data_IF_939821503410
#
_entry.id   IF_939821503410
#
_cell.length_a   1.000
_cell.length_b   1.000
_cell.length_c   1.000
_cell.angle_alpha   90.00
_cell.angle_beta   90.00
_cell.angle_gamma   90.00
#
_symmetry.space_group_name_H-M   'P 1'
#
loop_
_entity.id
_entity.type
_entity.pdbx_description
1 polymer ?
#
# COMPACT_ATOMS: atom_id res chain seq x y z
N UNK A 1 -31.51 -68.66 13.21
CA UNK A 1 -32.64 -67.66 13.69
C UNK A 1 -32.59 -66.58 13.99
N UNK A 2 -33.18 -65.37 13.94
CA UNK A 2 -32.38 -63.89 13.58
C UNK A 2 -32.64 -63.54 15.25
N UNK A 3 -31.59 -62.86 15.98
CA UNK A 3 -31.36 -62.87 17.18
C UNK A 3 -32.49 -61.72 17.09
N UNK A 4 -33.89 -61.63 18.03
CA UNK A 4 -34.90 -60.78 18.68
C UNK A 4 -34.25 -59.80 19.16
N UNK A 5 -34.14 -58.67 19.11
CA UNK A 5 -33.43 -57.18 19.83
C UNK A 5 -34.88 -56.41 20.64
N UNK A 6 -34.63 -56.98 21.76
CA UNK A 6 -35.45 -56.37 22.60
C UNK A 6 -34.99 -54.29 22.91
N UNK A 7 -36.21 -54.28 22.79
CA UNK A 7 -36.19 -52.47 23.44
C UNK A 7 -36.13 -52.50 24.81
N UNK A 8 -35.43 -51.12 25.14
CA UNK A 8 -35.22 -51.45 26.76
C UNK A 8 -36.19 -51.02 27.69
N UNK A 9 -37.45 -50.65 26.90
CA UNK A 9 -38.92 -51.16 27.32
C UNK A 9 -39.61 -51.93 27.83
N UNK A 10 -39.21 -52.94 26.44
CA UNK A 10 -40.12 -54.26 26.39
C UNK A 10 -39.02 -55.00 27.43
N UNK A 11 -37.82 -54.99 27.54
CA UNK A 11 -36.89 -55.76 28.94
C UNK A 11 -37.51 -55.52 30.20
N UNK A 12 -37.87 -54.16 30.34
CA UNK A 12 -38.32 -53.15 32.11
C UNK A 12 -40.11 -54.14 31.89
N UNK A 13 -40.99 -54.33 30.77
CA UNK A 13 -41.78 -54.96 31.38
C UNK A 13 -42.25 -56.56 31.30
N UNK A 14 -41.24 -57.12 30.56
CA UNK A 14 -40.60 -58.51 30.59
C UNK A 14 -40.44 -58.37 32.26
N UNK A 15 -39.11 -57.92 33.04
CA UNK A 15 -39.00 -57.72 34.48
C UNK A 15 -39.84 -57.69 35.40
N UNK A 16 -40.97 -56.86 34.86
CA UNK A 16 -41.96 -56.52 35.66
C UNK A 16 -42.97 -58.17 35.80
N UNK A 17 -43.36 -58.36 34.91
CA UNK A 17 -44.26 -59.49 34.58
C UNK A 17 -43.68 -60.50 35.13
N UNK A 18 -42.21 -60.71 35.58
CA UNK A 18 -41.57 -61.87 36.20
C UNK A 18 -41.55 -61.41 37.48
N UNK A 19 -41.45 -60.34 38.04
CA UNK A 19 -41.72 -59.88 39.42
C UNK A 19 -43.31 -60.36 40.01
N UNK A 20 -44.28 -60.03 39.29
CA UNK A 20 -45.72 -60.66 39.43
C UNK A 20 -45.66 -61.90 39.54
N UNK A 21 -45.25 -62.42 38.36
CA UNK A 21 -45.59 -64.18 38.35
C UNK A 21 -44.44 -64.53 39.53
N UNK A 22 -43.46 -63.97 39.79
CA UNK A 22 -42.34 -64.97 40.97
C UNK A 22 -43.35 -64.77 42.79
N UNK A 23 -44.22 -63.75 42.58
CA UNK A 23 -45.01 -63.54 44.00
C UNK A 23 -45.88 -64.26 43.95
N UNK A 24 -46.50 -65.34 42.27
CA UNK A 24 -47.50 -66.01 42.13
C UNK A 24 -46.79 -67.61 42.68
N UNK A 25 -45.51 -67.79 42.92
CA UNK A 25 -44.95 -69.15 43.32
C UNK A 25 -44.10 -69.78 42.20
N UNK A 26 -44.31 -69.24 40.85
CA UNK A 26 -43.49 -69.68 39.71
C UNK A 26 -42.10 -69.76 39.46
N UNK A 27 -41.64 -70.88 38.83
CA UNK A 27 -39.81 -70.87 38.82
C UNK A 27 -39.35 -69.96 37.78
N UNK A 28 -38.21 -69.59 38.13
CA UNK A 28 -37.75 -68.85 36.42
C UNK A 28 -37.59 -69.30 35.34
N UNK A 29 -37.97 -70.58 35.31
CA UNK A 29 -37.68 -71.35 34.16
C UNK A 29 -39.47 -71.47 32.95
N UNK A 30 -40.46 -71.23 34.27
CA UNK A 30 -41.40 -71.26 34.05
C UNK A 30 -42.07 -69.77 33.72
N UNK A 31 -41.66 -68.94 34.27
CA UNK A 31 -41.24 -67.52 33.97
C UNK A 31 -40.60 -67.69 32.28
N UNK A 32 -39.89 -67.83 32.13
CA UNK A 32 -39.01 -67.07 31.30
C UNK A 32 -39.65 -68.02 29.46
N UNK A 33 -40.01 -69.37 30.32
CA UNK A 33 -41.64 -69.67 28.93
C UNK A 33 -42.38 -69.29 28.94
N UNK A 34 -43.00 -68.34 29.77
CA UNK A 34 -44.05 -67.43 29.80
C UNK A 34 -43.89 -66.39 29.17
N UNK A 35 -43.04 -65.88 28.71
CA UNK A 35 -42.56 -64.68 28.58
C UNK A 35 -41.87 -64.41 26.75
N UNK A 36 -41.21 -66.14 26.48
CA UNK A 36 -41.32 -66.45 25.40
C UNK A 36 -39.43 -66.40 25.29
N UNK A 37 -38.83 -66.30 26.28
CA UNK A 37 -37.15 -66.23 26.25
C UNK A 37 -36.87 -66.94 27.19
N UNK A 38 -35.21 -67.56 26.62
CA UNK A 38 -34.73 -67.97 27.77
C UNK A 38 -34.14 -67.66 29.10
N UNK A 39 -34.39 -68.46 30.04
CA UNK A 39 -33.98 -67.99 31.61
C UNK A 39 -32.84 -67.49 31.82
N UNK A 40 -31.56 -67.70 30.85
CA UNK A 40 -30.56 -67.09 31.06
C UNK A 40 -30.64 -65.58 30.56
N UNK A 41 -30.91 -65.35 29.58
CA UNK A 41 -31.54 -64.48 29.18
C UNK A 41 -31.93 -63.39 30.29
N UNK A 42 -33.09 -63.83 30.64
CA UNK A 42 -33.99 -63.19 31.75
C UNK A 42 -33.63 -62.88 33.00
N UNK A 43 -32.07 -63.62 33.36
CA UNK A 43 -31.55 -63.64 34.42
C UNK A 43 -30.27 -62.74 34.02
N UNK A 44 -29.97 -62.21 33.39
CA UNK A 44 -29.03 -61.21 32.86
C UNK A 44 -29.87 -59.77 32.58
N UNK A 45 -31.07 -59.98 32.38
CA UNK A 45 -31.80 -58.93 32.53
C UNK A 45 -32.19 -58.45 33.76
N UNK A 46 -32.39 -59.49 34.89
CA UNK A 46 -32.42 -59.10 36.04
C UNK A 46 -31.25 -57.79 36.63
N UNK A 47 -30.40 -58.58 35.68
CA UNK A 47 -28.62 -57.92 36.58
C UNK A 47 -28.50 -57.08 36.01
N UNK A 48 -29.13 -56.39 34.95
CA UNK A 48 -28.60 -54.97 34.07
C UNK A 48 -29.49 -54.25 34.23
N UNK A 49 -30.72 -54.97 34.45
CA UNK A 49 -32.35 -53.54 34.52
C UNK A 49 -32.88 -54.07 35.65
N UNK A 50 -32.77 -54.53 36.76
CA UNK A 50 -33.59 -54.87 38.20
C UNK A 50 -33.53 -53.64 39.01
N UNK A 51 -34.69 -53.61 39.12
CA UNK A 51 -34.61 -52.23 39.80
C UNK A 51 -35.29 -51.13 39.15
N UNK A 52 -34.72 -50.87 38.10
CA UNK A 52 -34.72 -49.55 37.11
C UNK A 52 -36.06 -49.34 37.20
N UNK A 53 -36.68 -47.97 36.99
CA UNK A 53 -37.83 -47.91 36.55
C UNK A 53 -37.83 -47.23 34.68
N UNK A 54 -39.08 -47.47 34.39
CA UNK A 54 -39.22 -47.10 32.82
C UNK A 54 -38.69 -45.72 32.28
N UNK A 55 -39.04 -44.83 33.15
CA UNK A 55 -38.21 -43.09 33.20
C UNK A 55 -36.92 -43.24 33.52
N UNK A 56 -35.95 -43.86 34.32
CA UNK A 56 -34.64 -44.19 34.70
C UNK A 56 -34.11 -44.40 33.45
N UNK A 57 -34.57 -45.87 33.00
CA UNK A 57 -33.88 -46.02 31.47
C UNK A 57 -33.86 -45.64 30.07
N UNK A 58 -35.00 -45.21 30.32
CA UNK A 58 -35.30 -43.70 28.70
C UNK A 58 -33.91 -42.30 29.14
N UNK A 59 -34.26 -42.12 30.42
CA UNK A 59 -32.87 -40.81 30.90
C UNK A 59 -31.55 -41.99 30.71
N UNK A 60 -31.85 -42.73 30.85
CA UNK A 60 -29.87 -43.49 30.95
C UNK A 60 -29.25 -43.09 29.14
N UNK A 61 -30.31 -43.65 28.69
CA UNK A 61 -30.40 -43.98 27.24
C UNK A 61 -30.01 -42.81 26.53
N UNK A 62 -30.76 -41.48 26.95
CA UNK A 62 -30.71 -40.63 26.60
C UNK A 62 -29.13 -39.91 26.84
N UNK A 63 -28.79 -39.53 28.13
CA UNK A 63 -27.29 -39.30 28.90
C UNK A 63 -26.23 -39.95 27.68
N UNK A 64 -26.54 -41.72 27.17
CA UNK A 64 -25.71 -41.95 26.57
C UNK A 64 -25.43 -41.33 25.08
N UNK A 65 -26.93 -41.38 24.38
CA UNK A 65 -26.71 -40.31 23.45
C UNK A 65 -25.57 -39.08 23.26
N UNK A 66 -25.97 -38.00 24.30
CA UNK A 66 -25.37 -37.06 24.54
C UNK A 66 -23.97 -36.91 24.94
N UNK A 67 -24.00 -37.76 25.33
CA UNK A 67 -22.35 -38.53 25.85
C UNK A 67 -21.76 -38.50 24.87
N UNK A 68 -22.28 -39.60 23.56
CA UNK A 68 -21.39 -39.56 22.20
C UNK A 68 -21.48 -38.44 21.87
N UNK A 69 -22.76 -37.28 21.57
CA UNK A 69 -22.29 -36.31 21.09
C UNK A 69 -21.34 -35.22 21.83
N UNK A 70 -21.15 -35.23 22.87
CA UNK A 70 -20.11 -34.14 23.59
C UNK A 70 -18.99 -34.83 23.04
N UNK A 71 -18.56 -36.01 23.53
CA UNK A 71 -17.86 -36.82 23.53
C UNK A 71 -16.89 -36.66 22.19
N UNK A 72 -17.81 -36.45 20.69
CA UNK A 72 -17.35 -36.15 19.14
C UNK A 72 -16.98 -34.38 19.31
N UNK A 73 -17.92 -33.31 19.89
CA UNK A 73 -17.23 -32.17 20.15
C UNK A 73 -16.16 -31.74 20.40
N UNK A 74 -16.14 -32.50 21.96
CA UNK A 74 -14.91 -32.19 22.26
C UNK A 74 -13.59 -32.74 22.10
N UNK A 75 -14.09 -34.06 20.90
CA UNK A 75 -12.60 -34.27 20.22
C UNK A 75 -12.26 -33.28 19.29
N UNK A 76 -13.29 -32.91 18.39
CA UNK A 76 -13.07 -31.96 17.34
C UNK A 76 -12.55 -30.67 17.49
N UNK A 77 -13.45 -30.08 18.99
CA UNK A 77 -12.51 -28.84 19.56
C UNK A 77 -11.06 -29.24 19.97
N UNK A 78 -10.47 -30.26 20.87
CA UNK A 78 -9.46 -30.67 21.08
C UNK A 78 -7.93 -30.21 19.72
N UNK A 79 -8.63 -30.88 18.60
CA UNK A 79 -8.18 -30.62 17.57
C UNK A 79 -8.19 -29.49 16.87
N UNK A 80 -8.98 -28.90 16.80
CA UNK A 80 -8.94 -27.23 16.31
C UNK A 80 -7.87 -26.18 17.78
N UNK A 81 -8.28 -26.75 18.90
CA UNK A 81 -7.50 -25.84 19.79
C UNK A 81 -6.04 -26.41 19.40
N UNK A 82 -5.34 -27.84 18.77
CA UNK A 82 -4.24 -28.24 18.88
C UNK A 82 -3.57 -27.43 17.68
N UNK A 83 -4.64 -26.91 16.61
CA UNK A 83 -4.24 -26.33 15.19
C UNK A 83 -4.03 -24.79 15.71
N UNK A 84 -4.71 -24.08 16.45
CA UNK A 84 -4.04 -22.91 16.60
C UNK A 84 -3.09 -22.56 17.60
N UNK A 85 -2.52 -23.56 18.57
CA UNK A 85 -1.26 -23.81 19.45
C UNK A 85 0.12 -24.07 18.95
N UNK A 86 0.03 -25.06 17.44
CA UNK A 86 1.12 -25.38 16.43
C UNK A 86 0.98 -24.42 15.36
N UNK A 87 0.07 -23.39 15.08
CA UNK A 87 0.26 -22.55 13.81
C UNK A 87 1.03 -21.15 14.83
N UNK A 88 1.73 -21.08 15.54
CA UNK A 88 2.71 -20.11 16.07
C UNK A 88 3.78 -19.66 14.60
N UNK A 89 3.54 -19.45 13.65
CA UNK A 89 4.40 -18.65 12.70
C UNK A 89 4.48 -16.93 12.92
N UNK A 90 4.31 -16.70 14.67
CA UNK A 90 4.10 -15.21 15.01
C UNK A 90 2.47 -14.81 14.70
N UNK A 91 2.44 -13.86 14.56
CA UNK A 91 0.87 -12.57 13.97
C UNK A 91 0.37 -13.22 12.81
N UNK A 92 -0.54 -13.98 12.78
CA UNK A 92 -1.10 -14.49 11.55
C UNK A 92 -2.04 -13.57 10.91
N UNK A 93 -1.09 -12.05 10.61
CA UNK A 93 -1.67 -10.75 9.99
C UNK A 93 -1.81 -10.61 8.78
N UNK A 94 -0.94 -11.41 7.94
CA UNK A 94 -0.88 -11.58 6.57
C UNK A 94 -1.62 -12.71 6.05
N UNK A 95 -2.03 -12.34 4.89
CA UNK A 95 -2.06 -13.69 3.64
C UNK A 95 -1.01 -14.59 3.63
N UNK A 96 -0.26 -13.89 3.18
CA UNK A 96 1.14 -14.80 3.43
C UNK A 96 1.17 -15.79 4.04
N UNK A 97 1.67 -15.10 5.65
CA UNK A 97 2.07 -16.31 6.80
C UNK A 97 1.03 -17.43 6.71
N UNK A 98 -0.70 -16.91 6.98
CA UNK A 98 -1.53 -17.70 6.84
C UNK A 98 -1.81 -18.96 6.16
N UNK A 99 -0.75 -18.48 4.72
CA UNK A 99 -0.86 -19.62 4.30
C UNK A 99 0.03 -20.76 4.55
N UNK A 100 1.32 -20.40 5.10
CA UNK A 100 2.21 -20.89 5.35
C UNK A 100 2.03 -21.74 6.59
N UNK A 101 1.48 -20.91 7.53
CA UNK A 101 0.79 -21.52 8.73
C UNK A 101 0.19 -22.74 8.12
N UNK A 102 -0.71 -22.62 7.48
CA UNK A 102 -1.71 -23.92 6.88
C UNK A 102 -1.36 -24.89 6.36
N UNK A 103 0.00 -24.95 5.70
CA UNK A 103 0.77 -25.67 4.78
C UNK A 103 1.51 -26.74 6.22
N UNK A 104 2.00 -25.67 7.05
CA UNK A 104 2.91 -26.11 8.30
C UNK A 104 2.05 -26.61 9.34
N UNK A 105 0.32 -26.76 9.37
CA UNK A 105 -0.30 -27.37 10.57
C UNK A 105 -1.05 -28.91 9.78
N UNK A 106 -1.10 -28.27 8.71
CA UNK A 106 -1.36 -29.22 7.69
C UNK A 106 -0.33 -31.07 7.76
N UNK A 107 1.08 -30.31 7.84
CA UNK A 107 2.24 -31.43 7.68
C UNK A 107 2.39 -31.74 9.03
N UNK A 108 2.36 -31.47 10.35
CA UNK A 108 2.35 -31.12 11.39
C UNK A 108 1.67 -32.50 11.89
N UNK A 109 0.07 -31.73 11.41
CA UNK A 109 -0.88 -31.93 12.82
C UNK A 109 -2.27 -33.28 11.59
N UNK A 110 -1.20 -33.94 10.27
CA UNK A 110 -2.43 -34.97 9.92
C UNK A 110 -3.53 -34.34 9.38
N UNK A 111 -3.85 -33.00 9.36
CA UNK A 111 -5.19 -32.04 9.40
C UNK A 111 -5.86 -31.86 8.26
N UNK A 112 -7.03 -32.16 7.39
CA UNK A 112 -7.52 -31.57 5.98
C UNK A 112 -6.92 -30.29 5.86
N UNK A 113 -6.97 -29.64 4.43
CA UNK A 113 -6.84 -28.27 4.30
C UNK A 113 -7.81 -27.38 4.74
N UNK A 114 -9.09 -27.79 4.65
CA UNK A 114 -10.39 -27.18 4.89
C UNK A 114 -10.51 -26.97 6.41
N UNK A 115 -10.25 -28.12 7.35
CA UNK A 115 -10.36 -27.66 8.80
C UNK A 115 -9.10 -26.56 9.22
N UNK A 116 -7.86 -27.04 8.83
CA UNK A 116 -6.85 -25.86 8.96
C UNK A 116 -7.10 -24.55 8.15
N UNK A 117 -7.67 -24.33 7.25
CA UNK A 117 -7.86 -23.07 6.50
C UNK A 117 -9.33 -22.41 7.38
N UNK A 118 -10.25 -23.51 8.10
CA UNK A 118 -11.15 -22.64 8.63
C UNK A 118 -10.98 -21.93 9.88
N UNK A 119 -10.00 -23.25 10.79
CA UNK A 119 -9.35 -22.67 12.11
C UNK A 119 -8.92 -21.39 12.31
N UNK A 120 -7.76 -21.61 11.34
CA UNK A 120 -6.70 -20.29 10.68
C UNK A 120 -7.52 -19.02 10.21
N UNK A 121 -8.35 -19.34 9.54
CA UNK A 121 -8.97 -17.84 9.29
C UNK A 121 -8.99 -17.62 7.92
N UNK A 122 -8.70 -18.73 7.11
CA UNK A 122 -8.31 -18.07 5.86
C UNK A 122 -8.72 -19.02 4.48
N UNK A 123 -9.22 -18.05 3.85
CA UNK A 123 -10.35 -18.99 2.58
C UNK A 123 -9.41 -19.73 1.84
N UNK A 124 -10.11 -21.01 1.20
CA UNK A 124 -9.29 -22.11 0.26
C UNK A 124 -9.30 -21.34 -1.12
N UNK A 125 -9.56 -20.67 -1.81
CA UNK A 125 -9.26 -20.01 -2.32
C UNK A 125 -8.23 -19.24 -2.70
N UNK A 126 -7.98 -18.31 -1.51
CA UNK A 126 -6.98 -17.76 -1.44
C UNK A 126 -5.85 -18.86 -1.32
N UNK A 127 -5.92 -19.82 -0.32
CA UNK A 127 -4.56 -20.87 0.27
C UNK A 127 -4.09 -21.45 -1.26
N UNK A 128 -4.91 -22.36 -2.37
CA UNK A 128 -4.91 -22.71 -3.72
C UNK A 128 -4.68 -21.59 -4.54
N UNK A 129 -4.49 -20.47 -4.17
CA UNK A 129 -4.18 -19.41 -5.49
C UNK A 129 -2.54 -19.66 -5.55
N UNK A 130 -2.30 -19.69 -6.97
CA UNK A 130 -1.14 -19.67 -7.47
C UNK A 130 -0.79 -18.28 -8.25
N UNK A 131 0.13 -17.95 -8.28
CA UNK A 131 0.73 -16.21 -9.09
C UNK A 131 0.47 -17.08 -10.87
N UNK A 132 -0.02 -16.18 -11.45
CA UNK A 132 0.22 -16.02 -12.50
C UNK A 132 1.04 -15.45 -13.13
N UNK A 133 2.19 -15.81 -13.79
CA UNK A 133 3.76 -14.38 -14.66
C UNK A 133 2.50 -14.44 -15.83
N UNK A 134 2.58 -12.99 -16.08
CA UNK A 134 1.73 -12.29 -17.32
C UNK A 134 3.23 -11.50 -17.90
N UNK A 135 3.64 -12.28 -19.12
CA UNK A 135 4.37 -11.75 -20.05
C UNK A 135 4.86 -10.41 -20.25
N UNK A 136 3.44 -9.53 -19.92
CA UNK A 136 3.61 -8.19 -20.05
C UNK A 136 3.80 -7.76 -18.23
N UNK A 137 4.17 -8.33 -17.35
CA UNK A 137 4.81 -8.33 -16.38
C UNK A 137 6.36 -8.32 -15.89
N UNK A 138 6.82 -8.53 -17.23
CA UNK A 138 8.10 -8.76 -17.78
C UNK A 138 8.86 -7.48 -18.06
N UNK A 139 7.93 -7.38 -19.44
CA UNK A 139 8.09 -6.54 -20.31
C UNK A 139 8.00 -4.94 -19.01
N UNK A 140 6.94 -4.86 -18.62
CA UNK A 140 7.01 -3.91 -17.75
C UNK A 140 8.21 -3.62 -16.39
N UNK A 141 8.39 -4.96 -16.15
CA UNK A 141 9.05 -4.93 -14.90
C UNK A 141 11.02 -3.98 -15.17
N UNK A 142 10.97 -4.59 -16.54
CA UNK A 142 12.35 -4.14 -17.47
C UNK A 142 12.41 -2.88 -17.46
N UNK A 143 11.26 -1.78 -17.68
CA UNK A 143 11.04 -1.03 -18.26
C UNK A 143 10.59 0.04 -16.59
N UNK A 144 10.11 -0.83 -15.76
CA UNK A 144 10.45 -0.07 -14.10
C UNK A 144 11.61 0.23 -13.82
N UNK A 145 12.58 -0.98 -14.26
CA UNK A 145 14.18 -0.52 -13.29
C UNK A 145 14.58 0.05 -14.92
N UNK A 146 14.65 0.33 -15.51
CA UNK A 146 15.09 1.31 -16.88
C UNK A 146 14.86 2.75 -15.77
N UNK A 147 13.53 2.88 -15.85
CA UNK A 147 13.11 4.53 -15.20
C UNK A 147 13.94 4.68 -13.62
N UNK A 148 14.15 3.54 -12.95
CA UNK A 148 14.31 3.94 -11.71
C UNK A 148 16.16 3.77 -11.94
N UNK A 149 16.91 3.66 -13.11
CA UNK A 149 18.23 3.96 -13.45
C UNK A 149 18.79 5.13 -13.57
N UNK A 150 17.82 4.96 -14.62
CA UNK A 150 17.62 6.81 -15.34
C UNK A 150 17.30 7.60 -14.37
N UNK A 151 16.33 7.43 -13.29
CA UNK A 151 16.10 9.00 -12.46
C UNK A 151 15.71 8.13 -11.31
N UNK A 152 17.12 7.51 -10.61
CA UNK A 152 17.69 7.15 -9.65
C UNK A 152 16.62 7.94 -8.02
N UNK A 153 15.87 9.41 -8.21
CA UNK A 153 15.12 9.98 -7.35
C UNK A 153 14.10 9.86 -7.39
N UNK A 154 13.37 9.46 -8.34
CA UNK A 154 12.06 9.21 -8.72
C UNK A 154 12.02 7.51 -8.06
N UNK A 155 10.32 8.18 -7.64
CA UNK A 155 9.62 7.18 -6.55
C UNK A 155 8.51 6.16 -7.61
N UNK A 156 8.10 5.15 -7.29
CA UNK A 156 7.44 4.42 -7.92
C UNK A 156 5.70 5.19 -8.63
N UNK A 157 5.26 6.22 -7.67
CA UNK A 157 4.20 7.20 -8.66
C UNK A 157 4.83 7.70 -9.67
N UNK A 158 5.92 8.25 -9.69
CA UNK A 158 6.26 9.14 -10.81
C UNK A 158 6.79 8.05 -12.06
N UNK A 159 7.56 7.12 -11.80
CA UNK A 159 7.62 6.19 -12.52
C UNK A 159 6.48 5.41 -13.25
N UNK A 160 5.35 5.44 -12.18
CA UNK A 160 4.00 5.56 -13.18
C UNK A 160 3.73 6.17 -14.25
N UNK A 161 3.57 7.25 -13.69
CA UNK A 161 3.32 8.70 -15.20
C UNK A 161 3.96 8.50 -16.25
N UNK A 162 5.46 8.26 -15.85
CA UNK A 162 6.69 7.93 -16.76
C UNK A 162 5.97 6.58 -17.77
N UNK A 163 5.36 5.41 -17.52
CA UNK A 163 5.03 4.26 -18.08
C UNK A 163 3.84 5.02 -18.85
N UNK A 164 2.75 5.13 -18.02
CA UNK A 164 1.81 5.65 -18.93
C UNK A 164 1.83 6.92 -19.88
N UNK A 165 2.96 7.52 -20.18
CA UNK A 165 3.12 8.04 -21.01
C UNK A 165 3.82 7.72 -22.01
N UNK A 166 5.02 6.13 -21.78
CA UNK A 166 5.26 5.55 -22.90
C UNK A 166 4.06 4.11 -23.53
N UNK A 167 2.60 4.27 -23.13
CA UNK A 167 1.53 3.58 -23.71
C UNK A 167 1.03 2.14 -21.97
N UNK A 168 2.02 2.19 -21.81
CA UNK A 168 1.92 0.68 -20.72
C UNK A 168 0.15 0.68 -19.83
N UNK A 169 -0.47 2.15 -19.65
CA UNK A 169 -1.63 2.07 -19.07
C UNK A 169 -1.53 1.21 -17.58
N UNK A 170 -0.77 1.68 -16.91
CA UNK A 170 -0.75 0.61 -15.63
C UNK A 170 -1.04 1.34 -14.55
N UNK A 171 -1.38 0.81 -13.51
CA UNK A 171 -1.69 1.69 -12.40
C UNK A 171 -0.87 1.35 -11.39
N UNK A 172 -0.44 2.36 -10.55
CA UNK A 172 0.55 2.69 -9.45
C UNK A 172 0.84 1.47 -8.74
N UNK A 173 -0.10 0.60 -8.07
CA UNK A 173 -0.27 -0.40 -6.98
C UNK A 173 0.78 -1.78 -7.76
N UNK A 174 0.51 -1.51 -9.57
CA UNK A 174 0.88 -3.06 -9.96
C UNK A 174 2.38 -2.30 -10.29
N UNK A 175 2.86 -0.81 -10.42
CA UNK A 175 3.95 -0.78 -10.26
C UNK A 175 4.62 -0.78 -8.93
N UNK A 176 4.25 -0.34 -7.89
CA UNK A 176 4.06 -0.75 -6.39
C UNK A 176 4.79 -2.37 -6.25
N UNK A 177 3.96 -3.15 -6.95
CA UNK A 177 4.64 -4.65 -6.41
C UNK A 177 6.09 -4.86 -7.05
N UNK A 178 5.96 -4.34 -8.45
CA UNK A 178 7.02 -5.02 -9.28
C UNK A 178 8.34 -3.76 -8.40
N UNK A 179 8.11 -2.56 -7.77
CA UNK A 179 8.89 -1.94 -7.68
C UNK A 179 9.74 -2.43 -6.33
N UNK A 180 8.81 -3.32 -4.97
CA UNK A 180 9.03 -3.82 -4.04
C UNK A 180 9.70 -5.35 -4.15
N UNK A 181 9.07 -6.07 -5.68
CA UNK A 181 9.76 -7.73 -6.22
C UNK A 181 10.96 -6.96 -5.97
N UNK A 182 11.74 -5.54 -7.06
CA UNK A 182 13.08 -5.69 -7.36
C UNK A 182 14.03 -4.57 -6.09
N UNK A 183 13.47 -4.97 -5.16
CA UNK A 183 14.24 -4.33 -3.94
C UNK A 183 14.40 -2.90 -4.26
N UNK A 184 13.99 -2.14 -4.80
CA UNK A 184 13.99 -0.63 -5.56
C UNK A 184 13.60 0.32 -4.07
N UNK A 185 14.40 1.46 -3.81
CA UNK A 185 14.00 2.04 -2.35
C UNK A 185 14.41 3.43 -3.39
N UNK A 186 13.43 4.67 -2.80
CA UNK A 186 13.89 5.56 -2.84
C UNK A 186 14.62 6.27 -1.86
N UNK A 187 15.98 6.90 -1.81
CA UNK A 187 16.84 7.09 -1.02
C UNK A 187 16.02 8.55 -0.09
N UNK A 188 16.32 8.44 1.12
CA UNK A 188 15.59 8.70 2.48
C UNK A 188 15.58 10.44 2.24
N UNK A 189 14.74 11.45 1.93
CA UNK A 189 14.36 12.77 2.37
C UNK A 189 14.72 13.24 3.67
N UNK A 190 15.72 13.96 3.74
CA UNK A 190 15.68 14.59 5.22
C UNK A 190 13.96 14.99 5.54
N UNK A 191 13.52 15.09 6.74
CA UNK A 191 12.60 15.21 7.14
C UNK A 191 12.39 16.63 7.56
N UNK A 192 11.45 17.56 6.44
CA UNK A 192 10.57 18.78 6.50
C UNK A 192 10.82 19.31 8.04
N UNK A 193 11.19 20.17 8.51
CA UNK A 193 11.24 20.83 9.53
C UNK A 193 9.31 21.88 9.49
N UNK A 194 8.32 20.79 9.97
CA UNK A 194 7.08 21.76 9.12
C UNK A 194 7.44 22.76 9.95
N UNK A 195 6.37 23.84 9.45
CA UNK A 195 5.95 25.43 9.60
C UNK A 195 4.46 25.51 9.45
N UNK A 196 3.72 25.96 9.81
CA UNK A 196 2.31 26.19 9.91
C UNK A 196 1.84 26.92 8.79
N UNK A 197 0.91 25.44 7.77
CA UNK A 197 0.11 26.17 6.97
C UNK A 197 -1.26 26.35 7.69
N UNK A 198 -2.14 27.37 7.59
CA UNK A 198 -3.18 27.90 7.44
C UNK A 198 -3.69 27.02 6.11
N UNK A 199 -4.57 25.89 6.62
CA UNK A 199 -5.52 24.98 5.78
C UNK A 199 -6.31 25.30 4.93
N UNK A 200 -6.76 26.83 4.68
CA UNK A 200 -7.45 27.25 3.83
C UNK A 200 -6.76 28.36 2.42
N UNK A 201 -5.62 28.04 2.52
CA UNK A 201 -4.85 28.37 1.32
C UNK A 201 -5.00 30.04 0.62
N UNK A 202 -5.07 30.47 1.69
CA UNK A 202 -5.22 32.12 2.06
C UNK A 202 -3.98 33.05 2.19
N UNK A 203 -2.94 32.85 1.13
CA UNK A 203 -2.02 33.53 0.76
C UNK A 203 -2.36 34.58 -0.52
N UNK A 204 -3.11 36.19 -0.04
CA UNK A 204 -3.90 37.38 -1.05
C UNK A 204 -2.29 37.24 -2.29
N UNK A 205 -2.85 35.77 -2.87
CA UNK A 205 -1.30 35.54 -4.06
C UNK A 205 -2.20 36.30 -5.33
N UNK A 206 -1.39 36.95 -6.34
CA UNK A 206 -2.03 37.18 -7.54
C UNK A 206 -1.81 35.76 -7.98
N UNK A 207 -3.05 35.01 -8.57
CA UNK A 207 -2.40 33.57 -9.07
C UNK A 207 -2.56 34.13 -10.47
N UNK A 208 -1.61 33.06 -11.10
CA UNK A 208 -1.66 33.08 -12.66
C UNK A 208 -2.78 32.63 -13.11
N UNK A 209 -2.81 32.97 -14.16
CA UNK A 209 -4.45 33.09 -15.34
C UNK A 209 -4.23 32.08 -16.51
N UNK A 210 -3.25 33.11 -16.98
CA UNK A 210 -2.53 32.05 -18.32
C UNK A 210 -0.96 32.35 -18.72
N UNK A 211 -0.13 31.60 -19.71
CA UNK A 211 1.24 30.89 -19.56
C UNK A 211 2.11 32.45 -19.59
N UNK A 212 2.58 32.86 -19.36
CA UNK A 212 3.32 33.82 -19.15
C UNK A 212 3.28 35.06 -18.31
N UNK A 213 2.03 34.70 -17.49
CA UNK A 213 1.30 35.95 -16.43
C UNK A 213 2.50 36.79 -15.55
N UNK A 214 2.84 35.47 -14.63
CA UNK A 214 3.69 35.60 -13.65
C UNK A 214 4.76 35.19 -13.76
N UNK A 215 6.09 35.47 -14.02
CA UNK A 215 7.47 34.71 -13.64
C UNK A 215 7.76 35.11 -12.44
N UNK A 216 8.47 33.72 -11.68
CA UNK A 216 8.68 34.34 -10.40
C UNK A 216 10.26 33.56 -10.23
N UNK A 217 10.94 34.37 -9.83
CA UNK A 217 12.51 33.78 -9.68
C UNK A 217 13.42 33.99 -8.40
N UNK A 218 14.25 33.19 -8.44
CA UNK A 218 14.82 32.94 -6.98
C UNK A 218 16.60 32.54 -7.25
N UNK A 219 17.16 32.71 -6.51
CA UNK A 219 18.63 32.10 -6.23
C UNK A 219 18.68 30.40 -5.43
N UNK A 220 19.74 29.98 -6.03
CA UNK A 220 20.03 28.36 -5.56
C UNK A 220 21.41 28.75 -5.56
N UNK A 221 22.25 28.50 -4.11
CA UNK A 221 23.78 28.26 -4.01
C UNK A 221 23.99 26.57 -3.97
N UNK A 222 25.44 26.71 -4.38
CA UNK A 222 25.95 25.78 -4.47
C UNK A 222 27.23 25.48 -4.40
N UNK A 223 28.16 24.89 -3.95
CA UNK A 223 29.37 24.53 -4.18
C UNK A 223 30.17 23.43 -5.38
N UNK A 224 31.19 23.84 -6.04
CA UNK A 224 32.06 22.90 -7.36
C UNK A 224 33.50 22.20 -6.06
N UNK A 225 33.86 21.30 -5.82
CA UNK A 225 34.58 20.16 -5.60
C UNK A 225 35.63 20.63 -4.83
N UNK A 226 36.02 22.04 -5.60
CA UNK A 226 37.28 23.06 -5.04
C UNK A 226 36.62 23.27 -4.00
N UNK A 227 35.38 23.72 -3.56
CA UNK A 227 34.71 24.84 -2.62
C UNK A 227 34.31 25.84 -2.87
N UNK A 228 34.83 25.86 -4.33
CA UNK A 228 34.09 27.60 -4.77
C UNK A 228 32.46 28.11 -5.10
N UNK A 229 32.05 28.64 -4.13
CA UNK A 229 30.85 28.89 -4.85
C UNK A 229 30.04 29.08 -6.17
N UNK A 230 28.67 28.47 -6.60
CA UNK A 230 28.15 28.75 -7.54
C UNK A 230 26.88 29.65 -6.90
N UNK A 231 26.59 30.57 -8.10
CA UNK A 231 24.93 30.98 -8.01
C UNK A 231 24.34 30.32 -9.31
N UNK A 232 22.98 30.33 -9.05
CA UNK A 232 21.81 29.65 -9.99
C UNK A 232 20.52 30.60 -9.94
N UNK A 233 20.79 31.11 -11.21
CA UNK A 233 19.35 32.27 -10.98
C UNK A 233 18.28 31.24 -11.84
N UNK A 234 17.53 30.78 -11.18
CA UNK A 234 16.05 29.89 -11.43
C UNK A 234 15.02 30.98 -11.57
N UNK A 235 14.62 30.87 -13.22
CA UNK A 235 13.46 31.60 -13.44
C UNK A 235 12.30 30.48 -14.09
N UNK A 236 10.74 30.85 -13.40
CA UNK A 236 9.61 29.58 -13.27
C UNK A 236 8.38 30.34 -13.68
N UNK A 237 7.74 30.14 -14.73
CA UNK A 237 6.50 30.17 -15.21
C UNK A 237 5.25 29.56 -14.42
N UNK A 238 4.47 30.52 -13.32
CA UNK A 238 4.05 30.20 -12.41
C UNK A 238 2.53 29.48 -12.74
N UNK A 239 2.83 29.84 -14.53
CA UNK A 239 1.16 28.74 -14.74
C UNK A 239 1.53 27.68 -15.38
N UNK A 240 2.68 27.21 -15.93
CA UNK A 240 2.95 25.96 -16.52
C UNK A 240 4.06 25.65 -15.96
N UNK A 241 4.29 26.06 -14.83
CA UNK A 241 5.74 25.34 -14.20
C UNK A 241 6.87 25.01 -14.88
N UNK A 242 6.94 25.71 -15.88
CA UNK A 242 8.29 25.95 -16.98
C UNK A 242 9.26 26.37 -15.77
N UNK A 243 10.13 25.99 -16.11
CA UNK A 243 11.22 26.90 -16.00
C UNK A 243 12.13 26.83 -17.02
N UNK A 244 11.86 28.45 -16.80
CA UNK A 244 12.03 29.36 -18.44
C UNK A 244 13.76 29.36 -18.41
N UNK A 245 14.29 29.29 -17.61
CA UNK A 245 15.94 29.66 -17.26
C UNK A 245 16.47 28.77 -15.83
N UNK A 246 17.93 28.21 -15.93
CA UNK A 246 18.42 28.11 -14.66
C UNK A 246 20.18 28.56 -14.89
N UNK A 247 20.08 29.75 -14.91
CA UNK A 247 21.20 30.69 -15.20
C UNK A 247 22.49 30.27 -14.01
N UNK A 248 23.71 29.55 -14.60
CA UNK A 248 25.02 29.34 -13.34
C UNK A 248 25.84 29.91 -13.60
N UNK A 249 26.51 30.97 -12.64
CA UNK A 249 27.62 31.48 -12.75
C UNK A 249 28.37 31.73 -11.18
N UNK A 250 29.06 32.34 -11.54
CA UNK A 250 30.02 32.54 -9.58
C UNK A 250 29.62 33.70 -8.99
N UNK A 251 29.21 34.97 -9.63
CA UNK A 251 28.36 35.92 -9.16
C UNK A 251 27.03 36.33 -10.48
N UNK A 252 26.11 36.80 -9.89
CA UNK A 252 25.32 37.59 -10.59
C UNK A 252 24.56 38.94 -10.28
N UNK A 253 24.59 40.06 -10.71
CA UNK A 253 24.66 41.23 -10.76
C UNK A 253 23.52 41.48 -10.88
N UNK A 254 22.60 42.58 -10.39
CA UNK A 254 21.55 43.28 -11.26
C UNK A 254 21.47 43.50 -12.41
N UNK A 255 22.80 44.09 -12.77
CA UNK A 255 23.19 44.43 -14.28
C UNK A 255 23.21 42.89 -15.36
N UNK A 256 23.26 41.43 -14.72
CA UNK A 256 23.03 40.06 -15.62
C UNK A 256 22.14 39.97 -15.57
N UNK A 257 21.10 40.11 -14.40
CA UNK A 257 19.68 39.78 -14.24
C UNK A 257 19.18 40.28 -15.30
N UNK A 258 19.37 41.86 -15.57
CA UNK A 258 18.71 42.72 -16.98
C UNK A 258 19.06 42.23 -18.05
N UNK A 259 20.37 41.50 -18.55
CA UNK A 259 20.50 41.00 -19.72
C UNK A 259 19.81 39.51 -19.61
N UNK A 260 19.82 38.66 -18.78
CA UNK A 260 19.07 37.65 -18.66
C UNK A 260 17.95 37.25 -19.02
N UNK A 261 17.25 38.46 -18.69
CA UNK A 261 15.33 38.57 -18.36
C UNK A 261 15.10 39.48 -20.00
N UNK A 262 16.42 40.38 -20.56
CA UNK A 262 16.01 40.90 -21.96
C UNK A 262 15.69 39.84 -22.34
N UNK A 263 17.00 39.44 -22.56
CA UNK A 263 17.03 37.81 -23.74
C UNK A 263 15.83 36.85 -23.35
N UNK A 264 15.14 36.76 -22.34
CA UNK A 264 14.22 35.77 -22.18
C UNK A 264 12.59 36.46 -23.01
N UNK A 265 12.84 37.76 -22.70
CA UNK A 265 11.68 38.85 -23.64
C UNK A 265 11.63 38.97 -24.40
N UNK A 266 12.87 39.10 -25.07
CA UNK A 266 12.97 38.72 -26.60
C UNK A 266 12.32 37.55 -26.94
N UNK A 267 12.58 36.61 -26.18
CA UNK A 267 11.96 35.42 -26.74
C UNK A 267 10.45 34.74 -26.77
N UNK A 268 9.91 35.35 -25.54
CA UNK A 268 8.77 35.10 -25.10
C UNK A 268 7.76 35.88 -24.76
N UNK A 269 8.53 37.30 -24.81
CA UNK A 269 7.29 38.81 -24.48
C UNK A 269 7.84 38.89 -23.21
N UNK A 270 7.28 39.96 -22.68
CA UNK A 270 7.45 40.62 -21.54
C UNK A 270 6.41 39.56 -20.21
N UNK A 271 6.23 39.15 -19.22
CA UNK A 271 4.96 38.57 -18.47
C UNK A 271 4.99 39.94 -18.04
N UNK A 272 3.35 40.23 -17.34
CA UNK A 272 2.44 41.05 -16.84
C UNK A 272 3.07 41.16 -15.69
N UNK A 273 3.95 40.23 -14.82
CA UNK A 273 3.65 40.54 -12.97
C UNK A 273 5.40 39.37 -13.36
N UNK A 274 6.35 40.40 -12.44
CA UNK A 274 7.43 39.28 -12.08
C UNK A 274 7.89 39.25 -10.58
N UNK A 275 7.46 37.69 -9.77
CA UNK A 275 8.00 37.95 -8.26
C UNK A 275 9.24 37.60 -7.52
N UNK A 276 9.92 38.02 -6.95
CA UNK A 276 10.82 38.01 -6.75
C UNK A 276 10.99 37.94 -4.94
N UNK A 277 12.01 37.15 -4.16
CA UNK A 277 12.27 38.20 -2.64
C UNK A 277 12.97 39.04 -2.82
N UNK A 278 12.71 39.53 -0.99
CA UNK A 278 13.56 41.08 -1.17
C UNK A 278 15.28 40.52 -1.20
N UNK A 279 15.65 40.18 -1.86
CA UNK A 279 17.33 40.51 -2.37
C UNK A 279 17.67 41.62 -3.03
N UNK A 280 19.11 41.72 -2.64
CA UNK A 280 19.67 43.04 -2.71
C UNK A 280 19.75 43.37 -4.35
N UNK A 281 19.90 42.26 -4.95
CA UNK A 281 20.19 41.96 -6.58
C UNK A 281 18.56 42.05 -7.23
N UNK A 282 17.52 41.51 -6.59
CA UNK A 282 16.20 42.01 -7.23
C UNK A 282 15.37 43.59 -6.84
N UNK A 283 15.97 43.98 -5.79
CA UNK A 283 14.95 45.48 -5.47
C UNK A 283 16.46 46.68 -6.29
N UNK A 284 17.16 46.05 -7.00
CA UNK A 284 18.68 47.03 -7.11
C UNK A 284 17.44 48.12 -7.97
N UNK A 285 17.84 49.64 -8.11
CA UNK A 285 17.30 50.59 -8.69
C UNK A 285 17.04 50.35 -10.08
N UNK A 286 18.54 50.11 -10.94
CA UNK A 286 18.39 49.74 -12.41
C UNK A 286 17.49 48.71 -12.86
N UNK A 287 17.30 47.28 -12.39
CA UNK A 287 15.88 46.29 -12.73
C UNK A 287 14.73 47.28 -12.14
N UNK A 288 14.36 47.89 -11.22
CA UNK A 288 13.35 48.70 -10.92
C UNK A 288 12.58 49.84 -12.11
N UNK A 289 13.62 50.07 -12.35
CA UNK A 289 13.58 51.25 -13.61
C UNK A 289 13.25 50.55 -14.54
N UNK A 290 14.16 49.68 -15.30
CA UNK A 290 13.40 48.97 -16.53
C UNK A 290 12.14 48.02 -16.46
N UNK A 291 11.95 47.72 -15.19
CA UNK A 291 10.67 47.25 -15.44
C UNK A 291 9.19 48.14 -15.55
N UNK A 292 9.69 48.88 -15.16
CA UNK A 292 8.61 50.23 -15.49
C UNK A 292 8.90 50.95 -16.89
N UNK A 293 9.74 51.02 -17.27
CA UNK A 293 9.77 51.00 -18.73
C UNK A 293 8.93 50.45 -19.69
N UNK A 294 9.03 48.87 -19.47
CA UNK A 294 8.20 47.78 -19.64
C UNK A 294 7.27 47.37 -19.66
N UNK A 295 6.27 48.25 -18.52
CA UNK A 295 5.45 48.07 -17.87
C UNK A 295 5.17 46.85 -17.24
N UNK A 296 6.11 46.13 -16.66
CA UNK A 296 6.45 44.94 -15.60
C UNK A 296 5.80 45.74 -14.32
N UNK A 297 4.54 44.81 -13.90
CA UNK A 297 5.19 44.58 -12.12
C UNK A 297 5.49 43.93 -11.59
N UNK A 298 6.50 44.56 -10.52
CA UNK A 298 6.82 43.34 -9.75
C UNK A 298 6.24 43.08 -8.98
N UNK A 299 6.23 41.74 -7.62
CA UNK A 299 5.48 41.44 -6.82
C UNK A 299 6.18 41.60 -5.76
N UNK A 300 6.15 42.41 -4.93
CA UNK A 300 7.60 41.91 -3.94
C UNK A 300 6.56 41.14 -2.84
N UNK A 301 7.49 40.00 -1.82
CA UNK A 301 6.95 39.63 -0.72
C UNK A 301 7.14 40.19 0.13
N UNK A 302 6.13 40.20 1.14
CA UNK A 302 6.09 40.77 2.34
C UNK A 302 7.28 40.11 3.34
N UNK A 303 8.00 41.07 3.86
CA UNK A 303 9.06 40.71 5.08
C UNK A 303 8.39 39.72 5.83
N UNK A 304 8.92 38.70 5.68
CA UNK A 304 9.17 37.22 6.89
C UNK A 304 7.78 36.83 6.10
N UNK A 305 7.57 36.69 4.62
CA UNK A 305 6.74 36.08 4.16
C UNK A 305 6.61 34.79 2.89
N UNK A 306 8.27 34.36 3.31
CA UNK A 306 8.90 33.79 1.97
C UNK A 306 8.43 32.90 1.14
N UNK A 307 6.25 32.01 1.84
CA UNK A 307 5.76 31.29 1.15
C UNK A 307 4.99 31.58 0.08
N UNK A 308 5.21 33.33 0.03
CA UNK A 308 4.68 34.15 -1.26
C UNK A 308 5.29 33.71 -3.00
N UNK A 309 6.57 33.27 -2.21
CA UNK A 309 7.52 32.67 -3.59
C UNK A 309 7.57 31.08 -3.53
N UNK A 310 6.15 30.38 -3.55
CA UNK A 310 6.25 29.58 -3.01
C UNK A 310 6.13 28.34 -4.25
N UNK A 311 6.55 28.72 -5.86
CA UNK A 311 6.12 27.85 -7.01
C UNK A 311 8.04 27.97 -7.13
N UNK A 312 8.44 28.85 -7.00
CA UNK A 312 10.19 28.97 -7.19
C UNK A 312 10.61 28.52 -6.20
N UNK A 313 10.68 28.33 -5.04
CA UNK A 313 11.08 27.44 -3.39
C UNK A 313 10.50 26.08 -3.86
N UNK A 314 9.13 25.38 -4.33
CA UNK A 314 9.28 24.20 -4.45
C UNK A 314 9.73 23.92 -5.93
N UNK A 315 10.32 24.86 -6.73
CA UNK A 315 11.23 24.53 -7.60
C UNK A 315 12.28 23.77 -7.37
N UNK A 316 12.95 25.00 -6.58
CA UNK A 316 14.31 25.21 -5.88
C UNK A 316 14.71 23.89 -5.29
N UNK A 317 13.61 23.12 -4.69
CA UNK A 317 13.63 21.90 -3.38
C UNK A 317 13.89 21.00 -4.24
N UNK A 318 12.79 20.72 -5.41
CA UNK A 318 13.35 19.57 -6.60
C UNK A 318 14.82 19.58 -7.18
N UNK A 319 14.95 21.29 -7.50
CA UNK A 319 16.30 21.32 -8.08
C UNK A 319 18.02 20.32 -7.38
N UNK A 320 17.78 20.68 -5.37
CA UNK A 320 18.22 20.44 -4.83
C UNK A 320 18.28 18.96 -4.70
N UNK A 321 17.05 18.02 -4.32
CA UNK A 321 16.89 16.67 -3.66
C UNK A 321 17.05 16.16 -5.45
N UNK A 322 16.53 16.38 -6.56
CA UNK A 322 16.40 15.65 -7.62
C UNK A 322 18.34 15.77 -8.69
N UNK A 323 18.77 17.01 -8.09
CA UNK A 323 19.93 17.12 -8.86
C UNK A 323 21.25 17.60 -8.01
N UNK A 324 21.21 18.76 -7.29
CA UNK A 324 22.50 19.17 -6.75
C UNK A 324 22.53 18.04 -5.24
N UNK A 325 21.88 17.57 -4.47
CA UNK A 325 22.21 16.83 -3.23
C UNK A 325 22.65 15.41 -3.95
N UNK A 326 22.88 15.16 -5.42
CA UNK A 326 23.45 13.69 -5.61
C UNK A 326 25.08 13.95 -7.27
N UNK A 327 24.83 15.14 -6.67
CA UNK A 327 25.99 15.61 -8.18
C UNK A 327 26.96 16.34 -7.82
N UNK A 328 28.10 16.27 -7.98
CA UNK A 328 29.55 16.58 -7.48
C UNK A 328 29.98 17.36 -8.96
N UNK A 329 30.09 18.94 -8.70
CA UNK A 329 30.59 19.65 -9.67
C UNK A 329 32.15 19.85 -9.92
N UNK A 330 32.96 19.88 -10.94
CA UNK A 330 34.21 19.72 -10.73
C UNK A 330 34.62 21.59 -10.99
N UNK A 331 33.98 22.03 -12.28
CA UNK A 331 33.57 23.11 -12.74
C UNK A 331 32.44 23.60 -13.33
N UNK A 332 32.94 24.92 -13.09
CA UNK A 332 31.51 26.02 -13.38
C UNK A 332 30.56 25.56 -14.79
N UNK A 333 31.29 25.21 -15.81
CA UNK A 333 31.38 24.53 -17.16
C UNK A 333 30.40 23.16 -17.10
N UNK A 334 30.65 22.30 -16.59
CA UNK A 334 30.41 21.31 -15.74
C UNK A 334 28.97 21.66 -15.60
N UNK A 335 28.83 22.45 -14.15
CA UNK A 335 27.42 22.84 -13.34
C UNK A 335 26.54 23.84 -14.65
N UNK A 336 26.95 24.31 -15.77
CA UNK A 336 26.14 24.84 -16.37
C UNK A 336 25.77 23.90 -17.55
N UNK A 337 26.42 22.85 -17.93
CA UNK A 337 25.89 21.81 -18.72
C UNK A 337 25.22 20.70 -17.86
N UNK A 338 25.24 20.47 -16.51
CA UNK A 338 24.10 19.05 -16.28
C UNK A 338 23.28 20.01 -15.91
N UNK A 339 22.83 21.07 -15.37
CA UNK A 339 21.80 22.24 -14.65
C UNK A 339 21.13 22.25 -16.43
N UNK A 340 21.47 22.60 -17.40
CA UNK A 340 21.20 22.63 -18.39
C UNK A 340 20.24 21.51 -18.64
N UNK A 341 21.06 20.36 -18.84
CA UNK A 341 20.53 19.01 -19.19
C UNK A 341 19.28 19.03 -18.33
N UNK A 342 19.69 19.38 -16.90
CA UNK A 342 18.57 18.78 -16.16
C UNK A 342 17.17 19.66 -16.12
N UNK A 343 17.45 20.99 -16.24
CA UNK A 343 16.51 21.61 -16.66
C UNK A 343 15.53 21.33 -17.96
N UNK A 344 15.82 21.22 -18.88
CA UNK A 344 15.39 20.11 -20.29
C UNK A 344 14.90 18.79 -19.62
N UNK A 345 15.01 18.07 -19.37
CA UNK A 345 14.49 17.00 -18.73
C UNK A 345 13.03 17.42 -17.93
N UNK A 346 13.43 18.36 -16.69
CA UNK A 346 12.16 18.83 -15.94
C UNK A 346 11.34 19.31 -16.42
N UNK A 347 11.46 20.13 -17.86
CA UNK A 347 10.48 20.58 -18.43
C UNK A 347 9.79 19.55 -19.58
N UNK A 348 10.35 18.96 -20.35
CA UNK A 348 10.15 17.66 -21.33
C UNK A 348 9.72 16.02 -20.98
N UNK A 349 10.18 15.76 -19.99
CA UNK A 349 10.62 14.33 -19.18
C UNK A 349 9.26 14.32 -17.76
N UNK A 350 9.81 15.48 -16.95
CA UNK A 350 9.75 15.22 -15.40
C UNK A 350 8.34 14.93 -14.96
N UNK A 351 7.22 13.69 -14.41
CA UNK A 351 6.17 13.98 -14.50
C UNK A 351 5.75 15.20 -13.28
N UNK A 352 4.70 15.95 -12.98
CA UNK A 352 4.27 16.99 -12.13
C UNK A 352 2.95 16.52 -11.78
N UNK A 353 2.43 15.80 -10.44
CA UNK A 353 1.33 15.94 -9.62
C UNK A 353 0.14 16.62 -10.37
N UNK A 354 0.47 18.37 -10.25
CA UNK A 354 -0.36 19.12 -10.66
C UNK A 354 -0.96 19.43 -11.75
N UNK A 355 -0.48 18.87 -13.09
CA UNK A 355 -0.66 18.86 -14.13
C UNK A 355 -0.78 17.22 -14.45
N UNK A 356 -1.37 16.53 -13.96
CA UNK A 356 -2.19 15.00 -14.10
C UNK A 356 -0.47 14.42 -14.90
N UNK A 357 0.84 14.50 -13.65
CA UNK A 357 1.70 13.65 -14.15
C UNK A 357 2.21 13.93 -15.93
N UNK A 358 2.18 15.09 -16.17
CA UNK A 358 2.75 15.37 -17.54
C UNK A 358 3.63 16.81 -17.31
N UNK A 359 4.66 16.52 -18.25
CA UNK A 359 5.63 17.23 -18.02
C UNK A 359 5.01 18.76 -18.37
N UNK A 360 6.03 20.05 -17.57
CA UNK A 360 5.27 21.12 -17.83
C UNK A 360 5.76 21.51 -19.75
N UNK A 361 6.50 21.26 -20.14
CA UNK A 361 6.42 21.33 -21.72
C UNK A 361 6.90 20.02 -22.51
N UNK A 362 5.82 19.16 -22.11
CA UNK A 362 6.11 17.46 -23.28
C UNK A 362 6.34 18.01 -24.90
N UNK A 363 7.70 17.02 -24.79
CA UNK A 363 7.91 16.76 -26.21
C UNK A 363 6.92 16.26 -27.40
N UNK A 364 6.03 17.30 -27.67
CA UNK A 364 5.15 16.46 -28.94
C UNK A 364 5.80 16.00 -29.71
N UNK A 365 5.87 15.03 -30.22
CA UNK A 365 5.89 14.68 -31.64
C UNK A 365 4.90 14.57 -32.64
N UNK A 366 5.11 15.35 -33.58
CA UNK A 366 4.11 15.06 -34.67
C UNK A 366 3.66 14.07 -35.08
N UNK A 367 2.67 13.56 -35.00
CA UNK A 367 2.32 12.09 -35.85
C UNK A 367 2.95 11.96 -36.87
N UNK A 368 4.03 10.94 -37.19
CA UNK A 368 4.40 10.61 -38.59
C UNK A 368 2.80 9.90 -39.59
N UNK A 369 2.31 11.20 -40.53
CA UNK A 369 1.31 10.58 -41.57
C UNK A 369 2.87 10.54 -42.54
N UNK A 370 2.52 9.09 -42.37
CA UNK A 370 3.04 8.65 -43.70
C UNK A 370 1.48 7.92 -44.44
#
# INVERSE_FOLDING_TARGET
MARKSYQTEEIIKHLRTMEIEKSKGKTMEEIARHIGIHAVTLAKWKREYGGLQLDQAKRLKELEKENARLKRIVADQALDNSIMKEAPLGKLLSPAHKKEAVIYVMNQLGVSERRACNVIGLNRCTQRYKIKIDPFDEKLRERVIYFAKLFGRYGYRKVTGLLNRDGFNVGKDRVYRIWRQEGLQVPEKQPKRGRLWFNDGSCIRLRPEYPNHVWSYDFVAERTRDGRAIKILNIVDEFTKECICAHVARRITSREIVFILADLFIKRGCPKHIRSDNGSEFIAKILMRWFKTLDIAPLFIAPGSPWENGYCESFNGKMRYELLDGELFYTLREAQIIIEKWRQQYNSIRPHQSLNYRAPVPETCAPDWE
#
